data_IF_063165043031
#
_entry.id   IF_063165043031
#
_cell.length_a   1.000
_cell.length_b   1.000
_cell.length_c   1.000
_cell.angle_alpha   90.00
_cell.angle_beta   90.00
_cell.angle_gamma   90.00
#
_symmetry.space_group_name_H-M   'P 1'
#
loop_
_entity.id
_entity.type
_entity.pdbx_description
1 polymer ?
#
# COMPACT_ATOMS: atom_id res chain seq x y z
N UNK A 1 -3.15 7.73 -20.81
CA UNK A 1 -2.83 8.40 -19.70
C UNK A 1 -3.96 9.23 -18.76
N UNK A 2 -4.11 9.00 -17.36
CA UNK A 2 -5.24 9.09 -16.89
C UNK A 2 -5.12 10.85 -16.49
N UNK A 3 -6.40 11.45 -16.80
CA UNK A 3 -6.05 12.96 -16.12
C UNK A 3 -6.49 13.26 -14.84
N UNK A 4 -5.71 14.26 -13.96
CA UNK A 4 -6.17 14.32 -12.85
C UNK A 4 -8.21 15.22 -12.83
N UNK A 5 -8.55 14.31 -11.70
CA UNK A 5 -10.00 14.57 -11.73
C UNK A 5 -10.32 15.09 -10.82
N UNK A 6 -9.30 15.11 -9.88
CA UNK A 6 -9.27 16.14 -8.46
C UNK A 6 -8.23 17.02 -8.20
N UNK A 7 -8.43 17.92 -7.72
CA UNK A 7 -6.91 19.16 -7.68
C UNK A 7 -7.16 19.41 -6.20
N UNK A 8 -6.68 18.35 -5.31
CA UNK A 8 -6.89 19.09 -4.00
C UNK A 8 -5.31 19.50 -3.36
N UNK A 9 -5.21 20.53 -2.03
CA UNK A 9 -3.97 20.61 -1.94
C UNK A 9 -3.47 19.61 -1.20
N UNK A 10 -2.19 19.40 -0.62
CA UNK A 10 -1.89 18.36 0.20
C UNK A 10 -2.77 18.63 1.52
N UNK A 11 -2.96 19.18 2.29
CA UNK A 11 -3.51 19.71 3.71
C UNK A 11 -5.36 19.45 3.01
N UNK A 12 -5.88 19.52 2.40
CA UNK A 12 -7.29 18.89 1.92
C UNK A 12 -6.97 17.36 1.82
N UNK A 13 -6.10 16.66 1.16
CA UNK A 13 -5.56 15.54 0.65
C UNK A 13 -6.02 14.69 2.14
N UNK A 14 -4.96 15.39 3.01
CA UNK A 14 -4.87 14.56 4.08
C UNK A 14 -5.85 14.66 5.09
N UNK A 15 -6.83 15.64 4.93
CA UNK A 15 -7.88 16.13 5.51
C UNK A 15 -9.11 15.01 5.26
N UNK A 16 -9.19 14.43 3.82
CA UNK A 16 -10.13 13.76 3.51
C UNK A 16 -9.46 12.15 3.63
N UNK A 17 -8.53 11.91 3.47
CA UNK A 17 -7.71 10.64 4.47
C UNK A 17 -7.73 10.83 5.47
N UNK A 18 -7.76 11.56 6.22
CA UNK A 18 -8.03 11.63 7.95
C UNK A 18 -9.47 10.86 7.87
N UNK A 19 -10.17 11.83 7.79
CA UNK A 19 -11.85 11.90 8.12
C UNK A 19 -12.41 10.02 6.87
N UNK A 20 -11.66 9.42 5.95
CA UNK A 20 -12.24 8.54 5.28
C UNK A 20 -11.01 7.18 6.16
N UNK A 21 -10.38 7.40 6.88
CA UNK A 21 -9.36 6.27 7.74
C UNK A 21 -10.14 5.03 7.70
N UNK A 22 -10.88 5.29 8.35
CA UNK A 22 -11.46 3.18 8.41
C UNK A 22 -12.50 2.90 7.61
N UNK A 23 -12.55 3.35 6.56
CA UNK A 23 -13.20 2.88 5.24
C UNK A 23 -11.97 2.48 3.91
N UNK A 24 -10.64 3.27 4.43
CA UNK A 24 -9.29 3.06 3.44
C UNK A 24 -8.88 1.86 4.27
N UNK A 25 -8.30 1.52 5.20
CA UNK A 25 -8.17 0.48 6.14
C UNK A 25 -9.02 -0.57 5.65
N UNK A 26 -10.24 -0.50 6.04
CA UNK A 26 -11.19 -2.08 5.90
C UNK A 26 -11.40 -1.99 4.32
N UNK A 27 -11.36 -1.72 3.19
CA UNK A 27 -11.03 -2.08 2.27
C UNK A 27 -9.52 -2.12 1.47
N UNK A 28 -8.38 -1.83 2.26
CA UNK A 28 -7.13 -2.13 2.05
C UNK A 28 -7.46 -4.18 2.74
N UNK A 29 -8.01 -4.03 3.68
CA UNK A 29 -7.70 -5.65 4.58
C UNK A 29 -8.39 -6.75 3.62
N UNK A 30 -9.62 -5.96 2.95
CA UNK A 30 -10.01 -7.12 1.62
C UNK A 30 -9.28 -8.02 0.21
N UNK A 31 -8.15 -7.01 -0.01
CA UNK A 31 -7.08 -7.61 -0.82
C UNK A 31 -5.97 -8.52 0.32
N UNK A 32 -5.82 -8.46 1.54
CA UNK A 32 -5.24 -9.17 2.59
C UNK A 32 -6.17 -10.60 3.04
N UNK A 33 -7.25 -10.46 2.39
CA UNK A 33 -8.11 -12.04 2.55
C UNK A 33 -8.95 -11.42 3.76
N UNK A 34 -8.81 -10.26 4.74
CA UNK A 34 -9.71 -10.22 5.87
C UNK A 34 -10.90 -9.94 6.14
N UNK A 35 -12.12 -10.65 6.02
CA UNK A 35 -12.99 -10.50 6.38
C UNK A 35 -13.72 -10.36 7.13
N UNK A 36 -13.78 -9.50 7.77
CA UNK A 36 -14.38 -8.37 9.01
C UNK A 36 -16.06 -7.71 8.82
N UNK A 37 -16.31 -6.92 9.06
CA UNK A 37 -17.22 -5.89 8.96
C UNK A 37 -16.72 -4.19 9.62
N UNK A 38 -17.33 -3.54 8.44
CA UNK A 38 -16.87 -2.22 8.68
C UNK A 38 -16.88 -1.48 10.47
N UNK A 39 -18.07 -2.17 10.96
CA UNK A 39 -18.05 -1.48 12.54
C UNK A 39 -16.97 -2.16 13.46
N UNK A 40 -16.60 -3.70 13.11
CA UNK A 40 -15.56 -4.55 13.86
C UNK A 40 -14.05 -3.32 13.15
N UNK A 41 -13.69 -3.16 11.83
CA UNK A 41 -12.76 -2.47 11.58
C UNK A 41 -12.34 -1.16 12.30
N UNK A 42 -14.09 -0.58 12.58
CA UNK A 42 -14.21 0.92 13.12
C UNK A 42 -13.49 0.58 14.49
N UNK A 43 -14.02 -0.30 15.35
CA UNK A 43 -13.36 -0.79 17.44
C UNK A 43 -11.97 -1.09 17.02
N UNK A 44 -11.60 -1.81 15.99
CA UNK A 44 -9.84 -1.85 15.88
C UNK A 44 -9.49 -0.47 15.53
N UNK A 45 -9.97 0.03 14.58
CA UNK A 45 -8.75 1.81 14.72
C UNK A 45 -9.14 2.30 16.06
N UNK A 46 -9.87 2.18 16.84
CA UNK A 46 -10.33 2.83 18.09
C UNK A 46 -9.61 2.18 19.03
N UNK A 47 -8.57 1.52 18.63
CA UNK A 47 -7.88 0.41 20.00
C UNK A 47 -8.66 0.29 20.74
N UNK A 48 -10.05 -0.87 20.23
CA UNK A 48 -10.29 -1.92 21.50
C UNK A 48 -10.29 -3.34 20.30
N UNK A 49 -10.66 -4.60 20.95
CA UNK A 49 -10.81 -5.49 19.99
C UNK A 49 -12.23 -5.88 19.90
N UNK A 50 -12.56 -6.43 18.97
CA UNK A 50 -13.74 -6.66 18.31
C UNK A 50 -14.31 -7.99 18.77
N UNK A 51 -15.40 -8.52 19.14
CA UNK A 51 -15.87 -10.01 19.49
C UNK A 51 -15.49 -10.50 18.05
N UNK A 52 -15.02 -11.85 17.33
CA UNK A 52 -15.41 -12.68 16.49
C UNK A 52 -14.40 -12.50 15.54
N UNK A 53 -13.30 -11.79 15.47
CA UNK A 53 -11.83 -11.40 14.89
C UNK A 53 -10.81 -11.92 15.67
N UNK A 54 -10.39 -12.58 14.53
CA UNK A 54 -8.92 -13.21 15.15
C UNK A 54 -7.65 -12.08 15.61
N UNK A 55 -6.94 -13.06 15.67
CA UNK A 55 -5.71 -11.85 16.07
C UNK A 55 -4.81 -11.68 15.11
N UNK A 56 -4.70 -12.73 13.86
CA UNK A 56 -3.75 -12.73 12.52
C UNK A 56 -4.75 -11.31 11.94
N UNK A 57 -6.16 -11.47 11.94
CA UNK A 57 -6.93 -10.02 10.93
C UNK A 57 -6.83 -9.11 12.13
N UNK A 58 -6.77 -9.12 13.05
CA UNK A 58 -6.31 -7.57 14.12
C UNK A 58 -4.86 -7.11 13.67
N UNK A 59 -3.84 -8.31 13.74
CA UNK A 59 -2.53 -7.53 13.37
C UNK A 59 -2.54 -7.03 12.25
N UNK A 60 -3.38 -7.67 10.74
CA UNK A 60 -3.28 -6.61 9.92
C UNK A 60 -4.20 -5.61 9.30
N UNK A 61 -5.43 -5.34 10.38
CA UNK A 61 -6.29 -4.40 10.65
C UNK A 61 -5.02 -2.91 10.88
N UNK A 62 -4.16 -3.31 12.15
CA UNK A 62 -3.75 -2.62 13.22
C UNK A 62 -2.39 -2.07 12.11
N UNK A 63 -1.51 -2.86 11.50
CA UNK A 63 -0.86 -2.55 10.13
C UNK A 63 -0.86 -1.89 9.42
N UNK A 64 -2.12 -1.91 8.69
CA UNK A 64 -2.95 -1.16 7.61
C UNK A 64 -2.74 0.70 8.39
N UNK A 65 -3.77 0.50 9.67
CA UNK A 65 -3.75 1.70 9.74
C UNK A 65 -2.39 2.31 10.39
N UNK A 66 -1.54 1.72 10.59
CA UNK A 66 0.19 2.34 10.79
C UNK A 66 0.78 2.76 9.89
N UNK A 67 0.09 2.19 8.30
CA UNK A 67 0.79 2.39 7.00
C UNK A 67 0.12 3.71 6.79
N UNK A 68 -1.64 3.83 6.86
CA UNK A 68 -2.27 4.80 6.78
C UNK A 68 -1.95 6.30 7.28
N UNK A 69 -1.56 5.85 8.85
CA UNK A 69 -1.26 7.45 9.48
C UNK A 69 0.57 7.95 9.77
N UNK A 70 1.40 7.07 9.06
CA UNK A 70 2.44 7.17 8.05
C UNK A 70 2.37 7.91 7.20
N UNK A 71 1.73 7.71 6.16
CA UNK A 71 1.23 8.46 4.51
C UNK A 71 1.08 9.61 5.26
N UNK A 72 -0.04 10.07 6.07
CA UNK A 72 -0.86 10.65 6.34
C UNK A 72 -0.24 11.98 7.06
N UNK A 73 1.25 11.65 7.68
CA UNK A 73 1.64 12.70 8.83
C UNK A 73 2.90 12.58 7.97
N UNK A 74 3.61 11.76 6.59
CA UNK A 74 4.84 12.13 5.74
C UNK A 74 4.74 13.47 5.18
N UNK A 75 5.46 14.56 5.65
CA UNK A 75 5.69 15.54 4.65
C UNK A 75 6.88 15.66 3.59
N UNK A 76 7.47 14.92 3.31
CA UNK A 76 8.40 14.88 2.42
C UNK A 76 8.19 14.39 1.04
N UNK A 77 8.84 14.49 0.05
CA UNK A 77 8.02 14.20 -1.46
C UNK A 77 8.09 12.89 -1.39
N UNK A 78 7.87 11.65 -2.28
CA UNK A 78 7.66 10.77 -2.21
C UNK A 78 9.32 10.57 -3.08
N UNK A 79 9.79 9.08 -2.10
CA UNK A 79 10.79 8.21 -2.51
C UNK A 79 10.69 7.03 -2.08
N UNK A 80 11.66 5.91 -3.00
CA UNK A 80 11.74 4.43 -2.45
C UNK A 80 11.70 4.28 -1.68
N UNK A 81 12.39 5.33 -0.38
CA UNK A 81 12.51 5.34 0.86
C UNK A 81 11.65 5.40 1.69
N UNK A 82 10.59 6.18 1.18
CA UNK A 82 9.40 6.25 1.59
C UNK A 82 8.22 4.72 1.30
N UNK A 83 8.36 4.44 0.56
CA UNK A 83 7.77 2.65 -0.15
C UNK A 83 8.13 2.08 0.86
N UNK A 84 9.50 1.73 0.84
CA UNK A 84 10.07 0.94 1.70
C UNK A 84 9.46 0.98 3.42
N UNK A 85 9.44 1.97 3.79
CA UNK A 85 9.10 2.30 5.14
C UNK A 85 7.04 2.04 5.40
N UNK A 86 6.91 2.53 4.55
CA UNK A 86 5.26 1.80 4.04
C UNK A 86 5.25 0.15 4.24
N UNK A 87 5.79 -0.55 3.11
CA UNK A 87 5.76 -1.68 3.23
C UNK A 87 6.99 -2.37 5.05
N UNK A 88 7.60 -1.77 5.52
CA UNK A 88 8.31 -1.70 6.82
C UNK A 88 7.13 -2.13 7.97
N UNK A 89 6.38 -1.18 7.77
CA UNK A 89 4.91 -0.79 8.47
C UNK A 89 3.90 -2.32 8.31
N UNK A 90 3.22 -1.63 7.14
CA UNK A 90 2.68 -3.12 6.78
C UNK A 90 2.32 -4.45 6.56
N UNK A 91 3.86 -4.92 5.90
CA UNK A 91 4.39 -6.19 6.04
C UNK A 91 5.21 -7.03 7.59
N UNK A 92 5.13 -5.61 8.95
CA UNK A 92 5.47 -6.63 10.01
C UNK A 92 5.97 -7.78 9.93
N UNK A 93 4.71 -8.62 9.92
CA UNK A 93 4.16 -9.73 10.23
C UNK A 93 4.15 -10.87 9.64
N UNK A 94 4.13 -10.38 8.16
CA UNK A 94 4.16 -10.81 6.94
C UNK A 94 4.87 -10.94 6.58
N UNK A 95 6.10 -10.26 6.51
CA UNK A 95 7.32 -10.81 5.48
C UNK A 95 8.46 -11.10 6.56
N UNK A 96 9.41 -12.25 5.66
CA UNK A 96 11.09 -11.96 6.63
C UNK A 96 11.72 -10.65 6.73
N UNK A 97 11.48 -9.83 5.62
CA UNK A 97 12.22 -9.26 5.91
C UNK A 97 11.57 -7.50 5.25
N UNK A 98 10.50 -7.28 6.01
CA UNK A 98 9.93 -5.67 5.71
C UNK A 98 10.63 -4.31 5.35
N UNK A 99 10.25 -3.77 4.66
CA UNK A 99 10.72 -2.82 4.18
C UNK A 99 12.27 -3.02 3.33
N UNK A 100 12.55 -4.15 3.07
CA UNK A 100 13.43 -4.52 1.95
C UNK A 100 12.81 -5.03 0.75
N UNK A 101 13.87 -4.82 -0.46
CA UNK A 101 13.70 -5.35 -2.08
C UNK A 101 13.65 -7.00 -1.66
N UNK A 102 12.52 -7.56 -2.27
CA UNK A 102 12.91 -9.11 -2.19
C UNK A 102 14.27 -9.45 -2.90
N UNK A 103 14.67 -10.62 -2.58
CA UNK A 103 16.25 -11.00 -3.09
C UNK A 103 15.94 -12.44 -4.18
N UNK A 104 14.44 -12.78 -3.74
CA UNK A 104 14.44 -14.15 -4.41
C UNK A 104 13.33 -13.84 -5.05
N UNK A 105 13.45 -15.09 -6.11
CA UNK A 105 11.54 -15.19 -7.10
C UNK A 105 10.55 -15.07 -6.26
N UNK A 106 9.91 -14.41 -6.48
CA UNK A 106 8.44 -15.27 -6.13
C UNK A 106 6.96 -15.72 -7.37
N UNK A 107 6.42 -16.39 -6.79
CA UNK A 107 5.48 -16.55 -7.80
C UNK A 107 3.99 -16.23 -7.88
N UNK A 108 3.38 -15.28 -8.46
CA UNK A 108 1.81 -14.76 -8.17
C UNK A 108 0.88 -15.79 -8.82
N UNK A 109 -0.05 -16.50 -8.29
CA UNK A 109 -0.90 -16.95 -8.83
C UNK A 109 -2.06 -15.39 -9.45
N UNK A 110 -2.58 -16.14 -10.71
CA UNK A 110 -2.98 -15.27 -11.22
C UNK A 110 -5.05 -14.95 -11.27
N UNK A 111 -5.21 -16.45 -10.36
CA UNK A 111 -6.44 -16.70 -10.65
C UNK A 111 -7.22 -17.01 -11.44
N UNK A 112 -6.65 -16.99 -12.95
CA UNK A 112 -7.55 -17.22 -13.97
C UNK A 112 -6.73 -18.33 -14.76
N UNK A 113 -7.36 -19.18 -16.04
CA UNK A 113 -6.72 -20.22 -16.68
C UNK A 113 -5.28 -19.89 -17.31
N UNK A 114 -4.33 -18.77 -16.84
CA UNK A 114 -3.10 -18.33 -17.37
C UNK A 114 -1.83 -18.72 -16.18
N UNK A 115 -2.40 -19.57 -15.25
CA UNK A 115 -1.49 -20.29 -14.66
C UNK A 115 -0.63 -18.95 -13.50
N UNK A 116 0.61 -19.03 -13.71
CA UNK A 116 1.23 -18.35 -12.29
C UNK A 116 2.18 -17.42 -12.70
N UNK A 117 2.50 -16.03 -12.63
CA UNK A 117 3.44 -15.23 -12.75
C UNK A 117 4.57 -15.32 -11.81
N UNK A 118 5.78 -15.51 -12.66
CA UNK A 118 6.88 -15.64 -11.79
C UNK A 118 7.30 -14.11 -11.57
N UNK A 119 8.04 -13.51 -10.84
CA UNK A 119 8.80 -12.44 -10.91
C UNK A 119 9.97 -12.61 -11.12
N UNK A 120 11.00 -11.50 -12.10
CA UNK A 120 12.13 -11.59 -12.11
C UNK A 120 12.94 -11.01 -11.14
N UNK A 121 14.20 -11.24 -10.88
CA UNK A 121 15.03 -10.86 -9.86
C UNK A 121 15.24 -9.77 -10.18
N UNK A 122 15.21 -9.14 -8.53
CA UNK A 122 14.68 -7.40 -8.39
C UNK A 122 15.98 -6.98 -8.71
N UNK A 123 16.49 -6.01 -9.51
CA UNK A 123 17.86 -5.01 -9.46
C UNK A 123 17.45 -3.72 -8.78
N UNK A 124 17.96 -3.14 -7.53
CA UNK A 124 17.78 -2.24 -6.95
C UNK A 124 18.08 -0.89 -8.18
N UNK A 125 19.17 -0.63 -8.90
CA UNK A 125 19.56 0.09 -9.14
C UNK A 125 18.08 0.36 -10.76
N UNK A 126 17.69 -0.37 -11.06
CA UNK A 126 16.78 -0.54 -12.45
C UNK A 126 15.70 0.15 -11.74
N UNK A 127 15.43 -0.21 -10.06
CA UNK A 127 14.00 0.08 -9.46
C UNK A 127 14.25 1.76 -9.60
N UNK A 128 15.47 2.46 -8.97
CA UNK A 128 16.02 3.95 -8.44
C UNK A 128 15.45 4.39 -10.02
N UNK A 129 16.01 3.82 -11.03
CA UNK A 129 16.41 4.36 -12.78
C UNK A 129 14.92 5.15 -13.04
N UNK A 130 13.84 3.31 -13.02
CA UNK A 130 12.27 3.60 -13.44
C UNK A 130 11.60 4.44 -12.42
N UNK A 131 11.49 4.51 -11.11
CA UNK A 131 11.26 5.45 -9.86
C UNK A 131 11.50 7.05 -10.25
N UNK A 132 13.33 7.36 -10.69
CA UNK A 132 12.80 8.77 -11.14
C UNK A 132 12.75 9.23 -12.41
N UNK A 133 12.50 8.48 -13.47
CA UNK A 133 12.40 8.70 -14.85
C UNK A 133 10.75 8.84 -14.64
N UNK A 134 9.87 8.13 -13.73
CA UNK A 134 8.57 8.40 -13.73
C UNK A 134 8.09 9.14 -12.75
N UNK A 135 9.03 10.07 -12.09
CA UNK A 135 8.40 11.28 -11.33
C UNK A 135 8.70 12.17 -12.36
N UNK A 136 10.34 12.69 -13.57
CA UNK A 136 10.33 13.46 -14.33
C UNK A 136 9.25 13.50 -15.44
N UNK A 137 8.63 12.26 -15.65
CA UNK A 137 7.69 12.76 -16.70
C UNK A 137 6.67 13.61 -16.55
N UNK A 138 6.60 14.45 -17.79
CA UNK A 138 5.43 15.73 -18.01
C UNK A 138 3.75 14.91 -17.77
N UNK A 139 3.29 14.57 -16.76
CA UNK A 139 2.40 13.08 -16.93
C UNK A 139 1.39 13.78 -15.63
N UNK A 140 0.21 13.83 -15.63
CA UNK A 140 -1.09 13.80 -14.35
C UNK A 140 -0.25 13.20 -12.48
N UNK A 141 -0.53 13.90 -12.12
CA UNK A 141 -0.06 12.96 -10.55
C UNK A 141 -0.95 11.77 -10.76
N UNK A 142 -2.41 11.65 -10.87
CA UNK A 142 -3.01 10.20 -11.24
C UNK A 142 -2.41 9.27 -12.27
N UNK A 143 -2.03 9.44 -13.64
CA UNK A 143 -1.04 8.84 -14.43
C UNK A 143 0.32 7.89 -13.95
N UNK A 144 0.99 9.04 -12.55
CA UNK A 144 1.98 8.87 -12.18
C UNK A 144 1.80 7.97 -11.09
N UNK A 145 0.85 8.08 -10.00
CA UNK A 145 0.81 6.69 -9.54
C UNK A 145 0.12 5.91 -9.76
N UNK A 146 -0.97 5.51 -10.97
CA UNK A 146 -1.58 4.13 -11.13
C UNK A 146 -0.36 3.73 -11.89
N UNK A 147 0.40 4.30 -12.45
CA UNK A 147 2.03 3.58 -13.44
C UNK A 147 2.63 2.90 -12.40
N UNK A 148 2.91 3.74 -10.92
CA UNK A 148 3.78 3.16 -10.15
C UNK A 148 2.99 2.13 -9.70
N UNK A 149 1.67 1.99 -9.14
CA UNK A 149 1.41 1.10 -8.42
C UNK A 149 0.87 -0.25 -9.08
N UNK A 150 1.07 0.06 -10.49
CA UNK A 150 1.35 -1.32 -11.49
C UNK A 150 2.54 -2.01 -11.66
N UNK A 151 3.57 -1.20 -11.70
CA UNK A 151 4.87 -1.38 -11.37
C UNK A 151 5.17 -2.29 -9.91
N UNK A 152 4.81 -1.61 -9.19
CA UNK A 152 5.14 -1.75 -7.98
C UNK A 152 4.51 -3.55 -7.56
N UNK A 153 3.31 -3.63 -8.45
CA UNK A 153 2.55 -4.74 -8.15
C UNK A 153 3.10 -6.08 -9.01
N UNK A 154 3.60 -5.53 -10.18
CA UNK A 154 4.44 -6.54 -11.03
C UNK A 154 5.48 -7.12 -10.46
N UNK A 155 6.42 -6.82 -9.60
CA UNK A 155 7.99 -6.54 -9.28
C UNK A 155 7.72 -7.48 -7.80
#
# INVERSE_FOLDING_TARGET
MYPDKFHLTKEQNRCFAKKNLVRLVFTNSRFEGVNTILPQTQTIIDSMSPAGVSINNLNVIVQLKRGWQYVIKENKELSLKIEQNINLLVARYDSLNPGSFRTGSVTVELGNDKGEWKSQELDYQSEVDFFNNLMQKDTSITDKAMTLMYHNMRN
#
